data_IF_144188805830
#
_entry.id   IF_144188805830
#
_cell.length_a   1.000
_cell.length_b   1.000
_cell.length_c   1.000
_cell.angle_alpha   90.00
_cell.angle_beta   90.00
_cell.angle_gamma   90.00
#
_symmetry.space_group_name_H-M   'P 1'
#
loop_
_entity.id
_entity.type
_entity.pdbx_description
1 polymer ?
#
# COMPACT_ATOMS: atom_id res chain seq x y z
N UNK A 1 -20.17 -7.87 -28.22
CA UNK A 1 -18.90 -7.28 -28.74
C UNK A 1 -18.64 -6.37 -27.50
N UNK A 2 -18.44 -6.50 -26.37
CA UNK A 2 -17.45 -5.66 -24.90
C UNK A 2 -16.57 -4.76 -26.00
N UNK A 3 -16.51 -3.87 -25.71
CA UNK A 3 -16.00 -2.31 -26.58
C UNK A 3 -15.00 -1.83 -24.90
N UNK A 4 -13.93 -2.54 -25.17
CA UNK A 4 -12.74 -2.04 -23.93
C UNK A 4 -12.55 -0.45 -24.11
N UNK A 5 -13.39 0.04 -23.05
CA UNK A 5 -12.82 1.31 -22.81
C UNK A 5 -11.45 1.47 -21.90
N UNK A 6 -10.22 1.83 -22.70
CA UNK A 6 -8.73 1.98 -21.90
C UNK A 6 -9.57 3.26 -20.55
N UNK A 7 -9.38 2.87 -19.67
CA UNK A 7 -9.84 3.72 -18.11
C UNK A 7 -8.41 4.18 -17.97
N UNK A 8 -7.83 5.61 -19.15
CA UNK A 8 -6.70 6.33 -18.18
C UNK A 8 -6.68 6.92 -16.79
N UNK A 9 -5.15 6.59 -16.21
CA UNK A 9 -5.19 7.44 -14.83
C UNK A 9 -3.97 8.65 -15.10
N UNK A 10 -4.20 8.83 -16.39
CA UNK A 10 -3.50 10.08 -17.24
C UNK A 10 -4.64 10.81 -17.86
N UNK A 11 -4.75 12.05 -17.92
CA UNK A 11 -5.55 12.70 -18.59
C UNK A 11 -5.13 12.53 -19.67
N UNK A 12 -6.02 12.52 -21.01
CA UNK A 12 -5.87 12.19 -22.38
C UNK A 12 -5.23 13.03 -23.52
N UNK A 13 -4.35 14.22 -22.42
CA UNK A 13 -3.74 15.09 -23.09
C UNK A 13 -2.14 14.76 -23.38
N UNK A 14 -1.66 14.83 -24.52
CA UNK A 14 -0.34 14.84 -24.17
C UNK A 14 0.46 16.46 -24.02
N UNK A 15 1.24 16.78 -23.07
CA UNK A 15 2.09 17.29 -22.41
C UNK A 15 1.29 18.87 -21.73
N UNK A 16 1.02 18.66 -20.51
CA UNK A 16 0.57 20.24 -19.70
C UNK A 16 1.83 21.42 -20.21
N UNK A 17 1.50 21.63 -21.36
CA UNK A 17 1.76 22.96 -21.82
C UNK A 17 0.39 24.25 -20.72
N UNK A 18 1.22 24.59 -19.78
CA UNK A 18 0.42 25.71 -18.84
C UNK A 18 -0.61 25.98 -19.80
N UNK A 19 -1.60 26.28 -18.93
CA UNK A 19 -3.13 26.83 -19.43
C UNK A 19 -2.92 28.48 -18.55
N UNK A 20 -2.87 29.19 -19.35
CA UNK A 20 -2.77 30.57 -18.43
C UNK A 20 -3.81 31.17 -17.50
N UNK A 21 -3.01 31.10 -15.97
CA UNK A 21 -4.58 31.46 -15.20
C UNK A 21 -3.79 30.60 -13.99
N UNK A 22 -3.38 29.30 -13.81
CA UNK A 22 -3.48 28.96 -12.50
C UNK A 22 -1.96 29.00 -11.97
N UNK A 23 -1.97 30.26 -10.69
CA UNK A 23 -0.86 30.13 -10.23
C UNK A 23 -0.27 28.74 -9.82
N UNK A 24 0.95 28.31 -10.10
CA UNK A 24 1.41 27.00 -9.71
C UNK A 24 2.21 26.93 -8.37
N UNK A 25 1.77 28.15 -7.29
CA UNK A 25 2.18 28.05 -6.21
C UNK A 25 1.23 27.48 -5.57
N UNK A 26 0.34 26.61 -5.29
CA UNK A 26 -0.15 25.45 -4.58
C UNK A 26 1.00 24.17 -4.33
N UNK A 27 1.14 24.49 -3.10
CA UNK A 27 2.10 23.33 -2.62
C UNK A 27 1.85 22.22 -3.03
N UNK A 28 2.33 21.40 -3.78
CA UNK A 28 2.25 20.43 -4.61
C UNK A 28 2.18 18.83 -2.78
N UNK A 29 0.49 18.56 -3.01
CA UNK A 29 0.33 17.47 -2.05
C UNK A 29 1.16 16.43 -1.47
N UNK A 30 1.30 15.98 -0.43
CA UNK A 30 1.87 14.62 -0.43
C UNK A 30 0.83 13.40 -0.33
N UNK A 31 1.64 12.37 -0.46
CA UNK A 31 0.60 11.32 -1.12
C UNK A 31 -0.28 10.99 0.48
N UNK A 32 0.02 11.37 1.59
CA UNK A 32 -0.47 11.08 2.39
C UNK A 32 -1.96 12.32 2.62
N UNK A 33 -1.79 13.32 2.53
CA UNK A 33 -2.85 14.68 2.33
C UNK A 33 -3.26 13.77 1.33
N UNK A 34 -3.38 13.10 0.07
CA UNK A 34 -4.04 13.23 -1.17
C UNK A 34 -4.69 12.05 -0.51
N UNK A 35 -4.39 11.22 0.07
CA UNK A 35 -5.03 9.39 0.94
C UNK A 35 -6.03 9.75 1.93
N UNK A 36 -5.74 10.92 2.86
CA UNK A 36 -6.70 11.86 3.72
C UNK A 36 -7.65 12.06 3.08
N UNK A 37 -7.61 13.50 1.97
CA UNK A 37 -8.46 13.56 1.28
C UNK A 37 -9.92 13.13 0.45
N UNK A 38 -8.63 11.64 -0.04
CA UNK A 38 -9.92 10.70 -0.76
C UNK A 38 -10.83 10.01 0.54
N UNK A 39 -10.53 9.51 1.85
CA UNK A 39 -11.13 9.32 2.56
C UNK A 39 -12.31 10.06 3.08
N UNK A 40 -11.98 11.38 2.73
CA UNK A 40 -12.89 12.46 3.34
C UNK A 40 -13.93 12.58 2.40
N UNK A 41 -13.99 12.14 0.95
CA UNK A 41 -14.76 12.17 -0.11
C UNK A 41 -15.74 10.54 0.06
N UNK A 42 -17.11 10.88 0.21
CA UNK A 42 -17.75 10.13 0.47
C UNK A 42 -18.72 9.31 -0.72
N UNK A 43 -18.59 9.84 -2.22
CA UNK A 43 -18.36 9.31 -2.86
C UNK A 43 -17.83 7.63 -3.52
N UNK A 44 -16.40 8.13 -3.36
CA UNK A 44 -15.33 6.98 -3.13
C UNK A 44 -15.51 6.13 -2.42
N UNK A 45 -15.74 6.69 -0.96
CA UNK A 45 -15.72 5.64 0.31
C UNK A 45 -17.31 4.37 -0.24
N UNK A 46 -18.29 4.88 -0.85
CA UNK A 46 -19.57 4.36 -1.23
C UNK A 46 -19.07 3.72 -2.49
N UNK A 47 -18.53 4.06 -3.70
CA UNK A 47 -17.95 3.03 -4.72
C UNK A 47 -16.92 1.70 -4.41
N UNK A 48 -16.60 1.94 -3.16
CA UNK A 48 -16.04 0.51 -3.12
C UNK A 48 -17.11 -0.65 -2.25
N UNK A 49 -17.82 -1.70 -2.89
CA UNK A 49 -17.94 -3.00 -2.50
C UNK A 49 -17.27 -3.99 -1.81
N UNK A 50 -17.62 -4.46 -1.02
CA UNK A 50 -17.60 -5.92 -0.93
C UNK A 50 -17.77 -7.09 -1.40
N UNK A 51 -16.97 -7.82 -2.08
CA UNK A 51 -17.35 -8.95 -2.93
C UNK A 51 -17.07 -8.49 -4.23
N UNK A 52 -16.64 -7.76 -4.67
CA UNK A 52 -16.15 -6.87 -6.13
C UNK A 52 -15.19 -8.02 -6.79
N UNK A 53 -15.48 -8.81 -7.77
CA UNK A 53 -14.24 -9.74 -8.51
C UNK A 53 -13.47 -8.96 -9.32
N UNK A 54 -14.08 -7.96 -10.04
CA UNK A 54 -12.99 -7.04 -10.61
C UNK A 54 -13.05 -5.56 -9.55
N UNK A 55 -12.13 -5.49 -8.81
CA UNK A 55 -12.21 -4.53 -8.03
C UNK A 55 -12.28 -2.94 -8.61
N UNK A 56 -11.56 -3.07 -10.03
CA UNK A 56 -10.98 -1.88 -10.76
C UNK A 56 -12.50 -1.57 -11.58
N UNK A 57 -12.13 -2.39 -12.58
CA UNK A 57 -13.06 -2.01 -13.90
C UNK A 57 -14.33 -1.83 -13.91
N UNK A 58 -14.67 -2.78 -13.01
CA UNK A 58 -16.46 -3.47 -12.70
C UNK A 58 -16.86 -2.34 -11.16
N UNK A 59 -15.39 -2.33 -10.16
CA UNK A 59 -15.74 -2.05 -9.03
C UNK A 59 -15.63 -0.75 -8.97
N UNK A 60 -14.35 0.39 -8.10
CA UNK A 60 -14.22 1.70 -8.05
C UNK A 60 -14.15 2.48 -9.21
N UNK A 61 -13.50 2.21 -10.67
CA UNK A 61 -13.38 3.30 -11.60
C UNK A 61 -15.04 3.12 -12.34
N UNK A 62 -16.22 2.22 -12.32
CA UNK A 62 -16.70 2.02 -12.65
C UNK A 62 -18.15 2.60 -12.30
N UNK A 63 -18.10 3.36 -10.70
CA UNK A 63 -18.92 3.75 -9.65
C UNK A 63 -18.51 5.12 -9.06
N UNK A 64 -17.86 5.50 -9.45
CA UNK A 64 -15.98 6.73 -8.89
C UNK A 64 -15.08 7.67 -9.70
N UNK A 65 -15.45 6.69 -11.04
CA UNK A 65 -14.12 7.48 -12.08
C UNK A 65 -13.45 8.16 -11.66
N UNK A 66 -14.65 9.28 -11.79
CA UNK A 66 -14.37 10.71 -12.29
C UNK A 66 -13.59 11.46 -10.69
N UNK A 67 -13.83 11.34 -9.73
CA UNK A 67 -13.75 11.26 -8.57
C UNK A 67 -12.17 10.77 -8.31
N UNK A 68 -11.95 9.74 -8.52
CA UNK A 68 -10.56 8.56 -8.42
C UNK A 68 -9.71 9.48 -9.31
N UNK A 69 -9.93 9.37 -10.36
CA UNK A 69 -9.12 10.43 -11.59
C UNK A 69 -8.84 11.77 -11.18
N UNK A 70 -9.61 12.36 -10.65
CA UNK A 70 -9.19 13.82 -10.10
C UNK A 70 -8.49 13.77 -8.54
N UNK A 71 -8.37 12.77 -7.71
CA UNK A 71 -7.67 12.57 -6.65
C UNK A 71 -5.92 12.04 -7.50
N UNK A 72 -6.53 10.79 -8.16
CA UNK A 72 -4.81 10.63 -8.64
C UNK A 72 -4.37 11.16 -9.53
N UNK A 73 -4.41 11.96 -10.48
CA UNK A 73 -3.97 13.28 -11.30
C UNK A 73 -2.77 14.37 -10.10
N UNK A 74 -3.36 14.12 -8.91
CA UNK A 74 -2.90 15.10 -7.64
C UNK A 74 -1.36 14.63 -7.94
N UNK A 75 -1.67 13.12 -7.62
CA UNK A 75 0.41 12.87 -7.71
C UNK A 75 1.01 12.91 -8.60
N UNK A 76 2.25 13.73 -8.59
CA UNK A 76 2.73 14.17 -9.94
C UNK A 76 4.43 14.22 -9.22
N UNK A 77 5.39 13.65 -10.29
CA UNK A 77 6.57 13.67 -9.93
C UNK A 77 7.62 13.74 -11.21
N UNK A 78 7.64 15.28 -10.87
CA UNK A 78 9.05 15.97 -11.81
C UNK A 78 10.20 15.41 -11.63
N UNK A 79 11.41 15.77 -12.73
CA UNK A 79 12.49 14.84 -12.67
C UNK A 79 13.78 15.45 -11.59
N UNK A 80 13.55 16.46 -10.57
CA UNK A 80 14.33 17.22 -9.82
C UNK A 80 13.72 16.62 -8.23
N UNK A 81 12.20 15.79 -8.38
CA UNK A 81 11.71 15.02 -6.88
C UNK A 81 11.86 14.09 -6.80
N UNK A 82 12.25 13.19 -7.71
CA UNK A 82 12.60 11.70 -7.80
C UNK A 82 13.18 11.14 -6.84
N UNK A 83 13.98 11.20 -5.79
CA UNK A 83 14.42 10.49 -4.67
C UNK A 83 13.24 11.20 -3.51
N UNK A 84 13.19 11.98 -3.21
CA UNK A 84 12.11 12.46 -2.10
C UNK A 84 10.79 11.87 -2.30
N UNK A 85 10.57 11.61 -3.66
CA UNK A 85 8.96 10.86 -4.35
C UNK A 85 8.94 9.17 -4.10
N UNK A 86 10.30 8.72 -4.31
CA UNK A 86 10.53 7.26 -3.87
C UNK A 86 10.57 7.35 -2.28
N UNK A 87 11.42 8.21 -1.70
CA UNK A 87 11.34 7.74 0.09
C UNK A 87 9.53 7.57 0.25
N UNK A 88 8.84 9.04 0.11
CA UNK A 88 7.50 9.13 0.13
C UNK A 88 6.60 8.04 -0.03
N UNK A 89 6.62 7.94 -1.35
CA UNK A 89 5.56 6.28 -1.92
C UNK A 89 6.13 5.50 -1.07
N UNK A 90 7.43 4.90 -0.87
CA UNK A 90 7.72 3.69 0.06
C UNK A 90 7.10 3.83 1.22
N UNK A 91 8.14 4.70 2.20
CA UNK A 91 7.02 4.84 3.38
C UNK A 91 5.61 5.40 3.60
N UNK A 92 4.37 6.01 2.72
CA UNK A 92 3.75 6.20 2.78
C UNK A 92 3.10 5.07 2.27
N UNK A 93 3.22 4.22 1.67
CA UNK A 93 2.49 2.57 0.80
C UNK A 93 3.03 1.49 2.31
N UNK A 94 4.04 1.81 2.99
CA UNK A 94 4.18 0.97 4.59
C UNK A 94 3.20 1.39 5.56
N UNK A 95 3.40 2.60 5.77
CA UNK A 95 2.34 3.39 7.13
C UNK A 95 0.94 2.68 7.02
N UNK A 96 0.63 2.75 5.43
CA UNK A 96 -0.88 2.78 5.45
C UNK A 96 -0.73 1.24 5.56
N UNK A 97 -0.31 0.39 5.31
CA UNK A 97 -0.47 -1.20 5.00
C UNK A 97 -0.49 -1.38 6.24
N UNK A 98 0.52 -1.17 7.54
CA UNK A 98 0.77 -1.83 8.46
C UNK A 98 -0.63 -1.26 9.63
N UNK A 99 -0.80 0.49 9.25
CA UNK A 99 -2.09 0.76 9.97
C UNK A 99 -3.42 0.67 9.80
N UNK A 100 -3.54 0.12 8.53
CA UNK A 100 -5.09 -0.35 8.08
C UNK A 100 -5.47 -1.80 8.96
N UNK A 101 -5.75 -1.81 10.37
CA UNK A 101 -6.19 -2.66 11.41
C UNK A 101 -7.47 -2.26 11.30
N UNK A 102 -8.18 -3.77 12.12
CA UNK A 102 -9.43 -3.24 13.05
C UNK A 102 -9.29 -2.98 14.35
N UNK A 103 -9.26 -1.59 14.89
CA UNK A 103 -9.52 -2.11 16.27
C UNK A 103 -9.65 -3.32 17.36
N UNK A 104 -11.01 -3.95 17.24
CA UNK A 104 -11.52 -4.96 17.45
C UNK A 104 -11.06 -6.48 16.84
N UNK A 105 -9.84 -6.53 16.46
CA UNK A 105 -9.69 -7.59 15.66
C UNK A 105 -7.81 -7.76 15.70
N UNK A 106 -7.81 -9.18 15.81
CA UNK A 106 -6.30 -9.57 15.56
C UNK A 106 -5.62 -8.97 14.85
N UNK A 107 -4.52 -8.27 14.52
CA UNK A 107 -3.40 -7.68 13.83
C UNK A 107 -3.14 -8.80 12.43
N UNK A 108 -3.64 -7.70 11.39
CA UNK A 108 -3.66 -8.67 10.08
C UNK A 108 -3.27 -7.48 8.76
N UNK A 109 -2.08 -7.78 8.27
CA UNK A 109 -2.11 -7.45 6.89
C UNK A 109 -2.93 -7.03 5.69
N UNK A 110 -3.51 -6.27 5.32
CA UNK A 110 -4.18 -6.20 3.68
C UNK A 110 -3.14 -7.23 2.77
N UNK A 111 -3.61 -8.17 2.22
CA UNK A 111 -3.42 -8.58 1.07
C UNK A 111 -3.44 -7.35 -0.44
N UNK A 112 -4.15 -6.66 -0.41
CA UNK A 112 -4.05 -5.95 -1.62
C UNK A 112 -2.94 -4.74 -1.41
N UNK A 113 -3.04 -4.05 0.24
CA UNK A 113 -1.74 -3.24 0.57
C UNK A 113 -0.49 -3.45 0.76
N UNK A 114 -0.32 -4.75 0.86
CA UNK A 114 1.12 -5.88 0.93
C UNK A 114 1.56 -5.78 -0.78
N UNK A 115 1.06 -5.97 -1.87
CA UNK A 115 1.39 -5.58 -3.26
C UNK A 115 1.83 -4.27 -3.38
N UNK A 116 1.18 -3.00 -3.19
CA UNK A 116 1.78 -1.87 -2.97
C UNK A 116 3.56 -1.93 -2.29
N UNK A 117 3.13 -2.42 -1.26
CA UNK A 117 4.77 -2.34 -0.67
C UNK A 117 5.73 -3.30 -1.04
N UNK A 118 5.08 -4.58 -1.66
CA UNK A 118 6.34 -5.49 -2.40
C UNK A 118 6.65 -5.30 -3.66
N UNK A 119 5.54 -4.47 -4.74
CA UNK A 119 6.01 -3.43 -5.50
C UNK A 119 7.28 -2.72 -5.52
N UNK A 120 7.22 -1.94 -4.43
CA UNK A 120 8.21 -0.88 -3.83
C UNK A 120 9.36 -1.00 -4.00
N UNK A 121 9.92 -2.32 -3.82
CA UNK A 121 11.33 -2.83 -3.23
C UNK A 121 11.77 -2.72 -5.13
N UNK A 122 11.47 -3.00 -6.02
CA UNK A 122 11.85 -2.75 -7.00
C UNK A 122 11.58 -1.50 -7.82
N UNK A 123 11.04 -0.30 -6.93
CA UNK A 123 11.26 0.92 -7.83
C UNK A 123 12.77 1.47 -7.06
N UNK A 124 13.40 1.22 -6.08
CA UNK A 124 14.87 1.49 -5.50
C UNK A 124 15.46 0.78 -6.66
N UNK A 125 15.50 -0.44 -7.24
CA UNK A 125 16.41 -0.67 -8.81
C UNK A 125 16.40 -0.39 -9.48
N UNK A 126 14.87 0.31 -10.23
CA UNK A 126 14.45 0.94 -11.15
C UNK A 126 15.50 2.14 -11.14
N UNK A 127 15.16 2.92 -10.02
CA UNK A 127 15.74 4.48 -9.78
C UNK A 127 17.32 4.19 -9.91
N UNK A 128 17.83 3.38 -9.48
CA UNK A 128 19.18 3.18 -10.03
C UNK A 128 19.94 2.86 -11.07
N UNK A 129 19.23 2.65 -12.63
CA UNK A 129 19.39 1.79 -13.33
C UNK A 129 19.91 3.04 -14.44
N UNK A 130 21.17 2.76 -14.91
CA UNK A 130 22.08 3.91 -15.46
C UNK A 130 21.17 4.75 -16.84
N UNK A 131 20.70 3.35 -17.72
CA UNK A 131 20.43 3.50 -18.71
C UNK A 131 18.37 3.89 -19.24
N UNK A 132 18.16 4.27 -17.97
CA UNK A 132 16.79 4.94 -17.64
C UNK A 132 16.83 6.28 -17.31
N UNK A 133 16.03 7.29 -18.23
CA UNK A 133 16.20 8.57 -18.25
C UNK A 133 15.53 9.10 -17.05
N UNK A 134 15.87 10.11 -16.34
CA UNK A 134 15.12 10.92 -15.32
C UNK A 134 13.46 10.83 -15.74
N UNK A 135 13.06 11.41 -16.81
CA UNK A 135 11.59 11.49 -17.39
C UNK A 135 11.18 9.97 -16.83
N UNK A 136 11.31 8.91 -17.32
CA UNK A 136 11.03 7.89 -17.78
C UNK A 136 11.17 7.26 -15.91
N UNK A 137 11.75 7.46 -15.21
CA UNK A 137 12.22 7.22 -13.70
C UNK A 137 11.06 7.85 -13.21
N UNK A 138 10.73 9.43 -13.31
CA UNK A 138 9.85 9.92 -12.89
C UNK A 138 8.31 9.24 -13.51
N UNK A 139 8.10 9.27 -14.55
CA UNK A 139 6.63 8.54 -15.10
C UNK A 139 6.72 7.26 -14.42
N UNK A 140 7.52 6.75 -14.07
CA UNK A 140 7.39 5.18 -13.56
C UNK A 140 6.86 6.01 -11.85
N UNK A 141 7.57 6.02 -11.32
CA UNK A 141 7.16 6.84 -10.11
C UNK A 141 5.67 7.54 -9.64
N UNK A 142 5.12 8.04 -10.66
CA UNK A 142 3.90 8.50 -10.74
C UNK A 142 3.07 7.55 -11.21
N UNK A 143 3.29 6.74 -11.90
CA UNK A 143 2.36 5.72 -12.41
C UNK A 143 2.27 4.71 -10.87
N UNK A 144 2.88 4.20 -10.13
CA UNK A 144 3.27 3.24 -9.26
C UNK A 144 2.17 4.54 -7.80
N UNK A 145 2.50 5.69 -7.99
CA UNK A 145 1.48 6.46 -6.69
C UNK A 145 0.36 6.54 -6.93
N UNK A 146 0.04 6.45 -8.16
CA UNK A 146 -1.39 6.65 -9.16
C UNK A 146 -2.05 5.56 -8.52
N UNK A 147 -1.24 4.06 -9.41
CA UNK A 147 -1.73 2.69 -8.82
C UNK A 147 -1.88 2.54 -7.22
N UNK A 148 -1.16 3.14 -6.51
CA UNK A 148 -1.43 3.30 -5.19
C UNK A 148 -2.86 3.56 -4.24
N UNK A 149 -2.79 4.68 -5.09
CA UNK A 149 -4.02 5.48 -4.26
C UNK A 149 -5.22 4.93 -5.16
N UNK A 150 -4.98 4.28 -6.27
CA UNK A 150 -6.02 3.08 -6.99
C UNK A 150 -6.42 1.77 -5.90
N UNK A 151 -5.61 1.68 -5.91
CA UNK A 151 -5.68 0.07 -4.71
C UNK A 151 -6.10 0.87 -3.34
N UNK A 152 -6.06 2.36 -2.47
CA UNK A 152 -6.16 2.65 -1.37
C UNK A 152 -7.85 2.67 -2.07
N UNK A 153 -8.31 3.76 -2.49
CA UNK A 153 -9.58 3.32 -2.96
C UNK A 153 -10.80 2.32 -3.12
N UNK A 154 -10.46 1.72 -3.56
CA UNK A 154 -10.64 -0.40 -4.13
C UNK A 154 -10.77 -0.57 -2.84
N UNK A 155 -10.20 -0.42 -1.45
CA UNK A 155 -10.49 -1.29 -0.66
C UNK A 155 -11.02 -0.26 0.91
N UNK A 156 -11.93 0.74 0.50
CA UNK A 156 -12.64 1.59 1.42
C UNK A 156 -11.94 2.35 2.74
N UNK A 157 -10.56 2.32 1.76
CA UNK A 157 -9.80 3.49 2.31
C UNK A 157 -10.09 3.61 4.40
N UNK A 158 -9.34 2.54 5.40
CA UNK A 158 -9.81 2.44 6.58
C UNK A 158 -9.22 3.70 7.33
N UNK A 159 -9.34 3.61 8.77
CA UNK A 159 -8.86 4.66 9.44
C UNK A 159 -7.42 3.83 9.99
N UNK A 160 -6.78 4.68 10.27
CA UNK A 160 -4.87 4.54 9.97
C UNK A 160 -4.99 3.98 11.93
N UNK A 161 -4.56 3.04 12.24
CA UNK A 161 -3.96 2.33 13.60
C UNK A 161 -2.80 2.41 14.07
N UNK A 162 -2.26 4.11 14.23
CA UNK A 162 -0.72 4.36 14.30
C UNK A 162 -0.08 3.33 15.89
N UNK A 163 -1.15 3.59 16.86
CA UNK A 163 -0.88 2.85 18.00
C UNK A 163 -0.77 1.11 17.79
N UNK A 164 -0.86 0.83 17.00
CA UNK A 164 -1.00 -0.69 16.91
C UNK A 164 0.39 -0.92 16.44
N UNK A 165 1.20 -0.18 15.84
CA UNK A 165 2.39 -0.38 15.40
C UNK A 165 3.68 0.65 16.67
N UNK A 166 3.25 1.52 17.16
CA UNK A 166 4.36 2.53 18.18
C UNK A 166 4.50 1.63 19.69
N UNK A 167 3.27 0.89 19.59
CA UNK A 167 2.87 0.13 21.14
C UNK A 167 3.38 -1.66 21.49
N UNK A 168 4.08 -1.69 19.45
CA UNK A 168 4.39 -3.34 19.37
C UNK A 168 5.11 -3.58 20.18
N UNK A 169 5.13 -4.41 20.35
CA UNK A 169 6.79 -5.21 21.33
C UNK A 169 7.70 -5.55 20.14
N UNK A 170 8.88 -5.32 19.94
CA UNK A 170 10.02 -5.57 19.27
C UNK A 170 10.78 -7.31 20.15
N UNK A 171 10.70 -8.16 19.57
CA UNK A 171 10.43 -9.10 20.15
C UNK A 171 11.87 -10.35 19.30
N UNK A 172 12.06 -9.63 18.34
CA UNK A 172 13.22 -9.90 16.94
C UNK A 172 13.89 -8.72 16.52
N UNK A 173 14.82 -9.26 15.94
CA UNK A 173 15.94 -7.84 15.12
C UNK A 173 15.70 -8.66 13.51
N UNK A 174 15.95 -7.92 12.69
CA UNK A 174 16.03 -8.36 10.99
C UNK A 174 16.47 -9.75 10.80
N UNK A 175 17.44 -10.51 11.34
CA UNK A 175 17.91 -11.47 11.24
C UNK A 175 17.03 -12.71 11.42
N UNK A 176 16.18 -12.53 12.65
CA UNK A 176 15.15 -13.65 13.21
C UNK A 176 14.37 -13.14 12.03
N UNK A 177 13.00 -12.42 11.79
CA UNK A 177 12.18 -11.83 11.08
C UNK A 177 12.51 -12.30 9.40
N UNK A 178 13.89 -12.27 8.89
CA UNK A 178 14.19 -12.73 8.19
C UNK A 178 14.04 -13.89 7.67
N UNK A 179 14.25 -14.76 8.56
CA UNK A 179 14.65 -15.72 8.75
C UNK A 179 13.21 -16.75 8.76
N UNK A 180 12.19 -16.04 9.83
CA UNK A 180 11.04 -16.81 10.12
C UNK A 180 10.14 -16.36 8.20
N UNK A 181 9.91 -14.94 8.35
CA UNK A 181 9.63 -15.14 6.63
C UNK A 181 9.74 -15.72 5.48
N UNK A 182 10.91 -16.10 5.61
CA UNK A 182 11.35 -16.60 4.65
C UNK A 182 11.06 -18.10 4.64
N UNK A 183 11.22 -19.07 5.88
CA UNK A 183 10.79 -20.23 6.54
C UNK A 183 9.22 -20.25 6.86
N UNK A 184 8.39 -19.28 6.11
CA UNK A 184 7.03 -20.04 6.30
C UNK A 184 6.07 -20.44 5.82
N UNK A 185 5.33 -22.12 6.93
CA UNK A 185 5.04 -22.86 5.73
C UNK A 185 3.95 -22.51 4.62
N UNK A 186 3.21 -21.67 4.67
CA UNK A 186 2.07 -21.40 4.29
C UNK A 186 2.12 -20.12 2.92
N UNK A 187 3.48 -19.38 3.43
CA UNK A 187 3.10 -17.77 2.79
C UNK A 187 4.05 -18.44 1.31
N UNK A 188 3.77 -17.71 -0.10
CA UNK A 188 3.87 -17.96 -0.99
C UNK A 188 4.60 -16.74 -1.50
N UNK A 189 5.57 -16.20 -0.33
CA UNK A 189 6.74 -15.15 -0.88
C UNK A 189 6.01 -13.66 -0.23
N UNK A 190 4.86 -13.62 -0.19
CA UNK A 190 4.34 -12.56 -0.11
C UNK A 190 5.04 -11.55 1.30
N UNK A 191 5.21 -12.35 1.86
CA UNK A 191 6.00 -11.74 3.87
C UNK A 191 6.96 -11.62 3.72
N UNK A 192 7.86 -12.68 3.05
CA UNK A 192 9.24 -12.42 2.33
C UNK A 192 9.50 -11.33 1.87
N UNK A 193 8.91 -11.02 0.92
CA UNK A 193 8.95 -9.45 -0.11
C UNK A 193 8.96 -8.24 1.11
N UNK A 194 7.68 -8.59 1.95
CA UNK A 194 6.84 -7.36 2.51
C UNK A 194 7.84 -6.72 3.80
N UNK A 195 8.45 -7.96 4.37
CA UNK A 195 9.69 -7.70 5.32
C UNK A 195 10.87 -7.01 5.04
N UNK A 196 11.43 -7.45 3.47
CA UNK A 196 12.59 -7.39 2.95
C UNK A 196 12.39 -5.76 2.13
N UNK A 197 11.11 -5.31 1.86
CA UNK A 197 10.99 -3.92 1.83
C UNK A 197 10.86 -3.15 2.54
N UNK A 198 10.64 -3.60 3.95
CA UNK A 198 10.57 -2.74 5.44
C UNK A 198 11.88 -2.32 5.67
N UNK A 199 12.62 -3.38 5.46
CA UNK A 199 14.55 -3.08 6.26
C UNK A 199 15.04 -2.45 5.36
N UNK A 200 14.27 -2.26 3.89
CA UNK A 200 15.62 -1.46 2.77
C UNK A 200 14.82 -0.24 2.63
N UNK A 201 13.35 0.20 3.16
CA UNK A 201 13.05 1.44 3.08
C UNK A 201 13.47 1.94 4.61
N UNK A 202 13.86 1.52 5.98
CA UNK A 202 14.59 1.85 6.72
C UNK A 202 15.97 2.65 5.91
N UNK A 203 16.64 1.86 5.62
CA UNK A 203 17.81 2.24 5.27
C UNK A 203 17.61 3.46 4.25
N UNK A 204 16.77 2.96 3.43
CA UNK A 204 16.64 4.46 2.15
C UNK A 204 15.83 5.71 3.46
N UNK A 205 14.66 5.48 4.49
CA UNK A 205 14.41 6.83 5.14
C UNK A 205 15.76 7.35 5.75
N UNK A 206 16.51 6.22 6.69
CA UNK A 206 17.03 7.34 7.76
C UNK A 206 17.86 8.68 7.56
N UNK A 207 18.74 8.83 6.14
CA UNK A 207 18.89 10.09 6.05
C UNK A 207 18.27 10.83 6.14
N UNK A 208 16.97 10.64 5.79
CA UNK A 208 15.88 11.91 5.70
C UNK A 208 15.18 11.98 6.91
N UNK A 209 15.85 11.07 7.51
CA UNK A 209 15.03 10.88 9.30
C UNK A 209 16.17 12.28 9.73
N UNK A 210 17.41 11.73 9.56
CA UNK A 210 18.40 12.58 10.29
C UNK A 210 18.35 13.98 9.36
N UNK A 211 17.87 14.29 8.92
CA UNK A 211 17.72 15.54 7.99
C UNK A 211 16.73 16.26 9.39
N UNK A 212 16.06 15.55 9.84
CA UNK A 212 14.71 16.39 10.32
C UNK A 212 13.16 16.06 9.55
N UNK A 213 12.81 15.12 8.16
CA UNK A 213 12.25 15.35 7.67
C UNK A 213 11.28 14.38 8.00
N UNK A 214 10.05 14.87 8.37
CA UNK A 214 8.71 14.03 8.93
C UNK A 214 8.16 12.90 8.33
N UNK A 215 8.89 11.69 8.87
CA UNK A 215 8.13 10.61 7.93
C UNK A 215 7.04 9.50 8.78
N UNK A 216 6.01 9.19 7.82
CA UNK A 216 4.91 8.53 8.89
C UNK A 216 5.67 7.41 9.61
N UNK A 217 6.16 6.61 9.23
CA UNK A 217 7.04 6.15 9.33
C UNK A 217 8.52 6.58 9.78
N UNK A 218 8.86 5.77 10.72
CA UNK A 218 10.37 6.29 11.33
C UNK A 218 11.02 5.63 12.56
N UNK A 219 12.16 5.45 12.79
CA UNK A 219 12.27 5.12 14.30
C UNK A 219 12.30 3.35 14.15
N UNK A 220 11.98 3.49 15.69
CA UNK A 220 11.62 1.81 15.97
C UNK A 220 10.62 1.58 15.30
N UNK A 221 9.74 1.93 14.26
CA UNK A 221 8.44 1.72 13.84
C UNK A 221 8.85 0.38 12.61
N UNK A 222 9.98 0.76 11.84
CA UNK A 222 10.66 -0.35 11.05
C UNK A 222 10.55 -1.71 11.89
N UNK A 223 10.92 -1.65 12.86
CA UNK A 223 11.16 -2.62 13.29
C UNK A 223 9.81 -4.12 14.25
N UNK A 224 9.31 -2.83 14.59
CA UNK A 224 7.72 -2.78 14.85
C UNK A 224 6.74 -3.13 13.66
N UNK A 225 6.95 -2.79 12.53
CA UNK A 225 6.17 -3.63 11.51
C UNK A 225 6.62 -4.46 10.92
N UNK A 226 8.00 -4.92 11.12
CA UNK A 226 8.31 -6.24 10.87
C UNK A 226 7.97 -7.45 11.56
N UNK A 227 7.96 -7.10 12.89
CA UNK A 227 7.39 -8.26 13.76
C UNK A 227 5.82 -8.23 13.65
N UNK A 228 5.40 -7.24 13.52
CA UNK A 228 3.60 -7.33 13.38
C UNK A 228 3.47 -8.15 12.02
N UNK A 229 4.28 -8.48 10.84
CA UNK A 229 3.90 -8.78 9.52
C UNK A 229 4.16 -10.57 9.85
N UNK A 230 5.39 -10.62 10.94
CA UNK A 230 5.53 -11.78 11.38
C UNK A 230 4.48 -12.65 11.89
N UNK A 231 3.91 -11.73 12.97
CA UNK A 231 2.58 -12.14 13.93
C UNK A 231 1.96 -12.36 13.43
N UNK A 232 1.04 -11.70 12.15
CA UNK A 232 0.01 -11.51 11.28
C UNK A 232 0.12 -12.72 10.49
N UNK A 233 0.64 -13.44 10.27
CA UNK A 233 1.43 -15.20 9.67
C UNK A 233 0.98 -16.15 10.48
N UNK A 234 2.16 -15.74 11.58
CA UNK A 234 2.26 -16.96 13.00
C UNK A 234 1.00 -17.33 13.42
N UNK A 235 -0.37 -16.34 13.49
CA UNK A 235 -1.44 -16.72 14.55
C UNK A 235 -2.51 -17.90 14.09
N UNK A 236 -1.88 -18.26 12.18
CA UNK A 236 -3.15 -19.41 11.40
C UNK A 236 -2.03 -21.09 11.78
N UNK A 237 -0.63 -20.84 12.12
CA UNK A 237 -0.28 -22.18 12.48
C UNK A 237 -0.90 -22.44 13.97
N UNK A 238 -1.95 -22.04 14.65
CA UNK A 238 -2.63 -22.52 15.74
C UNK A 238 -3.44 -23.71 15.12
N UNK A 239 -3.21 -24.90 15.25
CA UNK A 239 -4.11 -26.62 15.12
C UNK A 239 -5.77 -26.11 14.96
N UNK A 240 -5.91 -25.17 15.65
CA UNK A 240 -7.92 -25.10 16.19
C UNK A 240 -7.91 -24.58 14.53
N UNK A 241 -7.47 -23.74 13.71
CA UNK A 241 -7.79 -23.26 12.88
C UNK A 241 -7.86 -24.50 11.17
N UNK A 242 -8.33 -25.68 11.39
CA UNK A 242 -8.34 -26.07 10.10
C UNK A 242 -9.59 -26.55 9.10
N UNK A 243 -9.86 -25.07 9.50
CA UNK A 243 -11.22 -25.02 7.97
C UNK A 243 -11.15 -24.22 6.77
N UNK A 244 -11.14 -24.71 6.13
CA UNK A 244 -11.34 -23.93 4.60
C UNK A 244 -10.18 -23.74 3.77
N UNK A 245 -9.81 -24.80 3.26
CA UNK A 245 -9.09 -24.77 1.96
C UNK A 245 -10.17 -24.38 0.37
N UNK A 246 -9.90 -23.21 -0.09
CA UNK A 246 -10.74 -23.03 -1.34
C UNK A 246 -9.15 -23.13 -2.61
N UNK A 247 -9.82 -23.69 -3.44
CA UNK A 247 -9.14 -23.87 -4.39
C UNK A 247 -9.31 -22.59 -5.62
N UNK A 248 -8.25 -21.71 -6.06
CA UNK A 248 -8.48 -20.94 -7.53
C UNK A 248 -7.28 -21.25 -7.99
N UNK A 249 -7.13 -20.94 -9.56
CA UNK A 249 -6.89 -21.10 -10.28
C UNK A 249 -5.35 -21.29 -10.38
N UNK A 250 -4.92 -20.67 -8.92
CA UNK A 250 -3.10 -20.58 -8.76
C UNK A 250 -2.33 -21.56 -7.55
N UNK A 251 -3.44 -22.22 -7.15
CA UNK A 251 -3.13 -23.19 -5.94
C UNK A 251 -3.58 -23.41 -4.69
N UNK A 252 -2.66 -23.43 -3.69
CA UNK A 252 -3.62 -23.30 -2.40
C UNK A 252 -3.53 -21.87 -1.56
N UNK A 253 -4.10 -21.48 -1.62
CA UNK A 253 -4.41 -20.55 -0.86
C UNK A 253 -5.19 -20.44 0.85
N UNK A 254 -3.87 -20.44 2.21
CA UNK A 254 -4.46 -20.60 2.93
C UNK A 254 -5.46 -19.39 3.11
N UNK A 255 -6.37 -19.10 3.64
CA UNK A 255 -7.42 -18.26 3.75
C UNK A 255 -7.18 -17.03 4.62
N UNK A 256 -6.67 -17.25 5.44
CA UNK A 256 -6.52 -16.51 6.93
C UNK A 256 -5.00 -16.03 6.67
N UNK A 257 -4.62 -15.93 5.85
CA UNK A 257 -2.89 -15.62 6.21
C UNK A 257 -3.11 -13.75 6.38
N UNK A 258 -4.25 -13.38 5.09
CA UNK A 258 -4.27 -12.15 5.16
C UNK A 258 -5.83 -11.51 5.35
N UNK A 259 -5.91 -10.52 5.70
CA UNK A 259 -7.27 -9.50 5.02
C UNK A 259 -7.39 -9.16 3.66
N UNK A 260 -8.48 -9.53 4.21
CA UNK A 260 -8.80 -9.00 2.08
C UNK A 260 -9.55 -8.09 1.80
N UNK A 261 -9.45 -6.62 1.61
CA UNK A 261 -10.70 -6.05 1.92
C UNK A 261 -10.50 -5.20 3.87
N UNK A 262 -9.55 -4.57 4.57
CA UNK A 262 -9.49 -4.19 5.58
C UNK A 262 -10.28 -2.82 5.67
N UNK A 263 -10.67 -2.54 4.40
CA UNK A 263 -11.58 -1.39 5.05
C UNK A 263 -13.16 -1.56 5.31
N UNK A 264 -14.11 -2.92 4.96
CA UNK A 264 -15.27 -3.64 4.79
C UNK A 264 -15.34 -4.44 6.03
N UNK A 265 -15.96 -4.41 6.95
CA UNK A 265 -16.17 -4.90 8.36
C UNK A 265 -16.35 -6.53 8.40
N UNK A 266 -17.12 -7.06 7.05
CA UNK A 266 -17.39 -8.13 6.06
C UNK A 266 -15.85 -8.93 6.35
N UNK A 267 -14.77 -8.56 6.08
CA UNK A 267 -13.53 -9.14 5.79
C UNK A 267 -13.11 -9.17 6.54
N UNK A 268 -13.12 -8.57 7.82
CA UNK A 268 -12.63 -9.00 9.38
C UNK A 268 -13.70 -10.12 10.13
N UNK A 269 -14.74 -10.83 10.05
CA UNK A 269 -15.45 -11.34 10.53
C UNK A 269 -15.14 -12.80 10.83
N UNK A 270 -14.23 -13.09 10.05
CA UNK A 270 -13.17 -14.82 9.97
C UNK A 270 -12.32 -14.51 11.66
N UNK A 271 -11.59 -13.37 11.43
CA UNK A 271 -10.30 -13.18 12.62
C UNK A 271 -11.02 -12.74 13.86
N UNK A 272 -10.14 -13.45 14.62
CA UNK A 272 -10.18 -13.25 16.44
C UNK A 272 -10.30 -11.94 16.30
N UNK A 273 -11.24 -11.61 17.81
CA UNK A 273 -11.16 -10.27 18.43
C UNK A 273 -9.72 -10.21 19.24
N UNK A 274 -9.15 -8.96 19.39
CA UNK A 274 -8.07 -8.30 19.90
C UNK A 274 -7.81 -9.02 21.38
N UNK A 275 -6.76 -9.59 21.66
CA UNK A 275 -6.38 -10.21 23.01
C UNK A 275 -5.75 -8.83 23.94
#
# INVERSE_FOLDING_TARGET
MATSTKICLTPANSGVFSTPGLSWASARKSLVEIMDEMRTNQAIRDAAIHGDTDVFENGILSRASEEVIKYCSQWSVSEDQIDDKLVEMINTAIYWTATAQNPQKELKLDFFFIHAVNLSIFFKAFMDLPYLSRANKARLLEMKGRMDLLIWASRKMPDPQPNDICTYPIRQGWPEVFAKSYLHPSDDGHLAKFVRTVAMAEELCRPYEAAGKRLPVSGDMWLQIGNIGETSVLICLNPSNTHLLAVDSVGVIFKDLWVRGSGFPESWEKFRPRK
#
